data_IF_425208266103
#
_entry.id   IF_425208266103
#
_cell.length_a   1.000
_cell.length_b   1.000
_cell.length_c   1.000
_cell.angle_alpha   90.00
_cell.angle_beta   90.00
_cell.angle_gamma   90.00
#
_symmetry.space_group_name_H-M   'P 1'
#
loop_
_entity.id
_entity.type
_entity.pdbx_description
1 polymer ?
#
# COMPACT_ATOMS: atom_id res chain seq x y z
N UNK A 1 13.09 13.09 -5.56
CA UNK A 1 12.28 13.38 -6.67
C UNK A 1 12.47 15.30 -6.23
N UNK A 2 13.08 16.09 -7.58
CA UNK A 2 13.07 17.24 -7.61
C UNK A 2 11.69 18.07 -7.95
N UNK A 3 10.67 17.64 -8.15
CA UNK A 3 9.03 18.21 -7.99
C UNK A 3 8.36 17.07 -7.57
N UNK A 4 7.84 17.53 -6.65
CA UNK A 4 6.48 16.60 -5.69
C UNK A 4 5.16 16.56 -6.70
N UNK A 5 5.50 15.32 -7.73
CA UNK A 5 4.20 15.35 -8.76
C UNK A 5 3.47 13.87 -8.18
N UNK A 6 3.33 13.44 -7.08
CA UNK A 6 2.89 12.35 -6.47
C UNK A 6 3.79 10.97 -5.97
N UNK A 7 2.97 9.82 -5.55
CA UNK A 7 3.92 8.95 -5.45
C UNK A 7 4.58 8.26 -6.07
N UNK A 8 4.16 7.66 -7.42
CA UNK A 8 5.25 7.15 -8.84
C UNK A 8 6.07 8.02 -8.97
N UNK A 9 6.17 9.08 -9.37
CA UNK A 9 7.53 9.12 -9.92
C UNK A 9 8.73 9.34 -8.30
N UNK A 10 7.99 9.27 -7.16
CA UNK A 10 8.92 8.84 -6.09
C UNK A 10 9.69 8.21 -5.98
N UNK A 11 8.69 7.12 -6.11
CA UNK A 11 9.27 5.63 -6.39
C UNK A 11 10.39 5.35 -8.06
N UNK A 12 9.93 5.81 -8.80
CA UNK A 12 11.03 5.89 -10.09
C UNK A 12 12.09 6.49 -9.36
N UNK A 13 12.02 7.72 -8.63
CA UNK A 13 13.46 8.38 -8.21
C UNK A 13 14.25 7.27 -7.38
N UNK A 14 13.63 6.52 -6.25
CA UNK A 14 14.54 5.61 -5.66
C UNK A 14 14.74 4.19 -6.07
N UNK A 15 14.39 4.05 -7.52
CA UNK A 15 14.93 2.49 -8.06
C UNK A 15 15.65 2.94 -8.75
N UNK A 16 16.42 4.48 -9.10
CA UNK A 16 17.42 4.61 -9.68
C UNK A 16 18.90 4.47 -8.78
N UNK A 17 18.35 4.92 -7.41
CA UNK A 17 19.51 4.25 -6.54
C UNK A 17 19.57 2.81 -6.05
N UNK A 18 18.74 1.83 -6.78
CA UNK A 18 18.53 0.47 -6.12
C UNK A 18 19.15 -0.26 -7.16
N UNK A 19 20.41 -1.16 -6.73
CA UNK A 19 21.23 -2.33 -7.63
C UNK A 19 19.98 -2.83 -8.34
N UNK A 20 20.57 -2.87 -9.74
CA UNK A 20 19.86 -3.54 -10.84
C UNK A 20 19.60 -5.60 -10.63
N UNK A 21 20.98 -5.41 -10.01
CA UNK A 21 20.64 -6.98 -9.21
C UNK A 21 19.11 -7.33 -8.19
N UNK A 22 18.71 -6.47 -7.58
CA UNK A 22 17.47 -6.45 -6.97
C UNK A 22 16.94 -7.09 -7.23
N UNK A 23 15.88 -8.09 -7.13
CA UNK A 23 14.70 -8.33 -8.62
C UNK A 23 12.80 -8.65 -7.31
N UNK A 24 13.16 -7.78 -6.08
CA UNK A 24 11.83 -7.64 -5.09
C UNK A 24 12.60 -6.25 -4.66
N UNK A 25 11.18 -5.22 -4.89
CA UNK A 25 11.59 -4.00 -4.30
C UNK A 25 10.10 -4.02 -3.61
N UNK A 26 10.24 -3.76 -2.21
CA UNK A 26 9.37 -3.04 -0.89
C UNK A 26 8.73 -1.87 -1.34
N UNK A 27 7.88 -1.42 -1.05
CA UNK A 27 7.65 0.09 -1.12
C UNK A 27 6.41 -0.16 -0.07
N UNK A 28 6.59 1.30 0.64
CA UNK A 28 5.78 1.54 1.96
C UNK A 28 5.68 3.12 1.82
N UNK A 29 4.29 3.59 2.40
CA UNK A 29 4.50 5.24 2.79
C UNK A 29 5.23 5.29 4.13
N UNK A 30 6.01 6.22 4.44
CA UNK A 30 6.69 6.79 5.60
C UNK A 30 5.65 7.47 6.45
N UNK A 31 4.37 8.01 6.48
CA UNK A 31 3.53 8.27 7.03
C UNK A 31 2.62 7.19 7.97
N UNK A 32 2.42 5.95 7.06
CA UNK A 32 1.70 4.69 7.32
C UNK A 32 2.90 3.85 8.36
N UNK A 33 3.88 3.67 8.01
CA UNK A 33 4.82 2.81 8.26
C UNK A 33 5.71 2.44 9.95
N UNK A 34 5.17 3.50 10.45
CA UNK A 34 5.57 3.78 12.00
C UNK A 34 5.63 2.52 12.77
N UNK A 35 4.61 1.78 13.04
CA UNK A 35 4.60 0.77 13.81
C UNK A 35 4.16 -0.73 13.14
N UNK A 36 5.00 -0.75 11.90
CA UNK A 36 5.20 -1.99 11.30
C UNK A 36 6.34 -2.73 12.02
N UNK A 37 5.74 -4.15 12.34
CA UNK A 37 7.11 -4.84 13.26
C UNK A 37 7.77 -5.36 11.83
N UNK A 38 8.99 -6.08 11.98
CA UNK A 38 9.87 -6.71 11.33
C UNK A 38 9.18 -7.80 10.26
N UNK A 39 8.40 -8.39 11.31
CA UNK A 39 7.64 -10.27 10.78
C UNK A 39 6.71 -9.94 9.67
N UNK A 40 6.18 -8.62 9.30
CA UNK A 40 5.76 -7.81 8.25
C UNK A 40 6.40 -7.91 7.07
N UNK A 41 7.71 -7.96 6.83
CA UNK A 41 8.15 -7.66 5.61
C UNK A 41 8.79 -8.87 5.44
N UNK A 42 8.69 -10.20 6.03
CA UNK A 42 8.85 -11.18 5.48
C UNK A 42 7.55 -11.67 5.49
N UNK A 43 6.93 -11.67 5.81
CA UNK A 43 5.09 -11.64 5.58
C UNK A 43 4.97 -11.52 3.97
N UNK A 44 4.99 -10.12 3.80
CA UNK A 44 4.70 -9.39 2.51
C UNK A 44 5.38 -10.18 1.32
N UNK A 45 7.06 -10.63 1.57
CA UNK A 45 8.02 -11.11 0.82
C UNK A 45 7.66 -12.52 0.39
N UNK A 46 7.37 -13.28 1.41
CA UNK A 46 6.74 -15.07 1.42
C UNK A 46 5.66 -14.83 0.80
N UNK A 47 4.68 -13.81 0.40
CA UNK A 47 3.36 -14.83 0.11
C UNK A 47 3.53 -14.01 -1.37
N UNK A 48 4.15 -13.19 -1.63
CA UNK A 48 4.46 -12.34 -2.97
C UNK A 48 5.28 -13.38 -3.94
N UNK A 49 6.32 -13.78 -3.31
CA UNK A 49 6.94 -15.40 -3.93
C UNK A 49 5.91 -16.22 -4.06
N UNK A 50 5.32 -16.69 -2.95
CA UNK A 50 4.24 -17.94 -2.84
C UNK A 50 3.42 -17.81 -3.95
N UNK A 51 2.92 -16.53 -4.31
CA UNK A 51 1.86 -16.59 -5.64
C UNK A 51 2.10 -15.82 -6.54
N UNK A 52 3.99 -16.08 -6.88
CA UNK A 52 4.55 -15.50 -8.05
C UNK A 52 4.11 -14.73 -8.89
N UNK A 53 4.02 -13.39 -7.64
CA UNK A 53 3.02 -12.33 -7.94
C UNK A 53 3.94 -10.93 -8.95
N UNK A 54 2.91 -10.09 -10.03
CA UNK A 54 4.12 -9.32 -10.34
C UNK A 54 3.75 -8.06 -9.34
N UNK A 55 2.91 -7.48 -8.49
CA UNK A 55 2.56 -6.64 -8.04
C UNK A 55 1.43 -7.64 -6.56
N UNK A 56 2.25 -7.62 -5.08
CA UNK A 56 1.61 -7.93 -4.14
C UNK A 56 1.33 -6.26 -3.21
N UNK A 57 0.18 -5.86 -2.79
CA UNK A 57 -0.27 -5.06 -1.71
C UNK A 57 -0.33 -6.07 -0.46
N UNK A 58 -0.29 -4.74 0.20
CA UNK A 58 -0.89 -5.17 2.21
C UNK A 58 -2.14 -4.43 2.06
N UNK A 59 -2.93 -5.22 2.53
CA UNK A 59 -4.35 -5.15 3.28
C UNK A 59 -4.57 -5.34 4.26
N UNK A 60 -5.15 -4.52 5.44
CA UNK A 60 -5.80 -4.84 6.74
C UNK A 60 -7.23 -4.60 6.56
N UNK A 61 -8.09 -5.23 7.77
CA UNK A 61 -9.44 -4.56 7.92
C UNK A 61 -9.41 -3.70 9.16
N UNK A 62 -10.16 -2.91 9.05
CA UNK A 62 -10.03 -2.11 9.92
C UNK A 62 -11.52 -1.44 10.19
N UNK A 63 -12.07 -1.27 11.24
CA UNK A 63 -13.23 -0.89 11.77
C UNK A 63 -13.95 0.64 10.95
N UNK A 64 -13.15 1.18 11.00
CA UNK A 64 -13.24 2.52 10.58
C UNK A 64 -12.30 3.11 9.75
N UNK A 65 -12.81 2.56 7.96
CA UNK A 65 -12.11 2.65 7.21
C UNK A 65 -12.10 4.52 6.57
N UNK A 66 -13.22 5.00 6.82
CA UNK A 66 -13.60 6.51 6.21
C UNK A 66 -12.55 7.39 6.24
N UNK A 67 -12.33 8.09 4.66
CA UNK A 67 -11.00 8.57 4.22
C UNK A 67 -10.10 7.67 3.79
N UNK A 68 -10.09 6.28 3.38
CA UNK A 68 -8.59 5.35 2.84
C UNK A 68 -9.47 4.49 1.84
N UNK A 69 -8.32 4.21 1.02
CA UNK A 69 -8.70 3.07 -0.25
C UNK A 69 -9.35 1.63 0.11
N UNK A 70 -10.26 1.71 -0.66
CA UNK A 70 -10.95 -0.33 -0.33
C UNK A 70 -10.42 -1.03 -1.00
N UNK A 71 -10.05 -2.22 -1.01
CA UNK A 71 -9.96 -3.10 -2.03
C UNK A 71 -11.05 -3.61 -2.47
N UNK A 72 -11.13 -3.96 -3.47
CA UNK A 72 -12.33 -4.23 -3.96
C UNK A 72 -11.89 -5.69 -4.68
N UNK A 73 -12.84 -6.81 -4.50
CA UNK A 73 -12.64 -8.03 -4.61
C UNK A 73 -14.09 -8.70 -5.17
N UNK A 74 -13.69 -9.60 -6.56
CA UNK A 74 -15.11 -10.33 -6.93
C UNK A 74 -15.09 -11.42 -6.37
N UNK A 75 -16.60 -12.13 -6.76
CA UNK A 75 -17.35 -13.22 -6.16
C UNK A 75 -15.95 -14.55 -5.94
N UNK A 76 -15.04 -14.63 -6.66
CA UNK A 76 -13.92 -15.80 -6.61
C UNK A 76 -12.90 -15.36 -5.47
N UNK A 77 -13.09 -13.90 -4.74
CA UNK A 77 -12.31 -13.52 -3.74
C UNK A 77 -10.88 -12.64 -4.51
N UNK A 78 -10.62 -12.52 -5.91
CA UNK A 78 -9.99 -12.39 -6.89
C UNK A 78 -9.91 -10.65 -6.66
N UNK A 79 -8.76 -9.85 -6.78
CA UNK A 79 -8.61 -8.32 -6.81
C UNK A 79 -9.29 -7.93 -7.89
N UNK A 80 -10.52 -7.13 -7.62
CA UNK A 80 -10.57 -6.26 -9.15
C UNK A 80 -9.85 -4.94 -8.78
N UNK A 81 -9.61 -3.93 -8.22
CA UNK A 81 -8.47 -2.89 -7.80
C UNK A 81 -9.04 -2.52 -6.35
N UNK A 82 -8.73 -0.86 -6.26
CA UNK A 82 -8.73 -0.06 -5.45
C UNK A 82 -9.58 1.14 -5.80
N UNK A 83 -10.92 1.40 -4.86
CA UNK A 83 -11.37 2.30 -4.60
C UNK A 83 -11.22 3.51 -3.94
N UNK A 84 -10.85 4.96 -4.10
CA UNK A 84 -10.27 5.49 -2.99
C UNK A 84 -12.52 6.03 -2.67
N UNK A 85 -12.33 6.77 -1.44
CA UNK A 85 -13.13 7.02 -0.12
C UNK A 85 -14.11 7.64 -1.75
N UNK A 86 -13.70 9.37 -2.14
CA UNK A 86 -13.75 9.85 -2.59
C UNK A 86 -15.31 9.78 -3.66
N UNK A 87 -14.90 8.81 -4.36
CA UNK A 87 -15.21 8.02 -5.67
C UNK A 87 -16.22 6.67 -5.54
N UNK A 88 -16.13 5.88 -3.99
CA UNK A 88 -16.59 4.92 -3.72
C UNK A 88 -18.16 4.95 -3.92
N UNK A 89 -18.59 4.02 -4.14
CA UNK A 89 -20.32 4.02 -3.86
C UNK A 89 -20.46 3.59 -2.15
N UNK A 90 -21.68 3.92 -1.93
CA UNK A 90 -22.12 3.88 -0.43
C UNK A 90 -22.00 2.11 0.16
N UNK A 91 -22.36 1.44 -0.61
CA UNK A 91 -21.91 -0.19 -1.03
C UNK A 91 -20.18 -0.30 -0.74
N UNK A 92 -19.43 0.04 -1.64
CA UNK A 92 -18.61 0.10 -1.66
C UNK A 92 -17.34 0.59 0.07
N UNK A 93 -18.34 1.90 -0.02
CA UNK A 93 -17.48 2.58 1.66
C UNK A 93 -18.02 1.98 2.74
N UNK A 94 -18.87 0.73 2.75
CA UNK A 94 -18.89 -0.45 4.03
C UNK A 94 -17.79 -1.33 3.43
N UNK A 95 -16.88 -1.73 2.89
CA UNK A 95 -16.06 -2.53 3.10
C UNK A 95 -14.76 -2.08 4.13
N UNK A 96 -14.52 -3.33 4.28
CA UNK A 96 -13.56 -2.58 5.65
C UNK A 96 -11.89 -3.23 5.08
N UNK A 97 -11.61 -4.18 4.21
CA UNK A 97 -10.05 -4.44 4.22
C UNK A 97 -10.21 -2.85 2.97
N UNK A 98 -8.88 -2.50 3.64
CA UNK A 98 -7.91 -1.28 3.20
C UNK A 98 -6.70 -1.32 2.41
N UNK A 99 -6.43 -0.70 1.53
CA UNK A 99 -4.93 -0.57 0.96
C UNK A 99 -4.03 0.46 2.02
N UNK A 100 -3.06 -0.38 2.26
CA UNK A 100 -2.45 -0.01 3.55
C UNK A 100 -1.21 1.10 3.03
N UNK A 101 -0.78 1.08 1.42
CA UNK A 101 0.29 1.69 1.20
C UNK A 101 1.72 1.25 1.19
N UNK A 102 1.42 -0.05 1.32
CA UNK A 102 2.67 -1.05 1.42
C UNK A 102 2.41 -2.07 0.22
N UNK A 103 3.60 -2.53 -0.49
CA UNK A 103 3.34 -2.69 -1.56
C UNK A 103 5.08 -3.92 -1.96
N UNK A 104 5.02 -4.91 -2.54
CA UNK A 104 6.04 -5.56 -2.73
C UNK A 104 5.55 -5.77 -4.37
N UNK A 105 7.05 -5.31 -5.49
CA UNK A 105 6.94 -5.45 -6.57
C UNK A 105 7.93 -6.19 -7.34
N UNK A 106 7.94 -7.25 -8.46
CA UNK A 106 8.89 -7.58 -8.98
C UNK A 106 9.27 -6.30 -9.87
N UNK A 107 10.44 -6.67 -9.95
CA UNK A 107 11.62 -5.42 -10.44
C UNK A 107 10.78 -5.02 -11.96
N UNK A 108 11.07 -6.28 -12.70
CA UNK A 108 10.91 -6.15 -14.08
C UNK A 108 9.53 -5.74 -14.55
N UNK A 109 8.53 -5.77 -13.59
CA UNK A 109 7.07 -5.57 -13.63
C UNK A 109 7.24 -4.13 -13.35
N UNK A 110 7.41 -3.55 -12.20
CA UNK A 110 7.97 -2.19 -11.37
C UNK A 110 8.39 -1.38 -12.76
N UNK A 111 9.78 -1.54 -13.20
CA UNK A 111 9.95 -0.56 -14.25
C UNK A 111 9.36 -1.04 -15.40
N UNK A 112 8.73 -1.53 -15.90
CA UNK A 112 8.15 -1.49 -17.29
C UNK A 112 6.61 -0.88 -17.49
N UNK A 113 5.86 -1.19 -16.45
CA UNK A 113 4.40 0.04 -15.81
C UNK A 113 4.23 1.16 -15.19
N UNK A 114 5.55 1.51 -14.47
CA UNK A 114 5.26 3.10 -13.67
C UNK A 114 5.26 3.77 -14.57
N UNK A 115 5.74 4.06 -15.86
CA UNK A 115 5.42 4.86 -16.78
C UNK A 115 4.23 5.59 -17.46
N UNK A 116 3.31 4.20 -16.73
CA UNK A 116 1.56 3.66 -17.93
C UNK A 116 0.82 4.19 -16.36
N UNK A 117 1.04 4.93 -15.25
CA UNK A 117 0.49 5.66 -14.43
C UNK A 117 0.37 6.93 -14.92
N UNK A 118 -1.22 7.47 -14.98
CA UNK A 118 -1.87 8.59 -15.61
C UNK A 118 -2.12 9.65 -14.91
N UNK A 119 -1.71 11.21 -14.85
CA UNK A 119 -1.94 12.16 -14.10
C UNK A 119 -3.60 12.13 -14.05
N UNK A 120 -3.65 12.18 -12.25
CA UNK A 120 -4.52 12.50 -11.50
C UNK A 120 -5.30 14.08 -12.31
N UNK A 121 -6.77 14.26 -12.98
CA UNK A 121 -6.82 15.50 -13.50
C UNK A 121 -7.16 16.42 -12.51
N UNK A 122 -7.65 15.96 -10.84
CA UNK A 122 -7.84 17.20 -10.58
C UNK A 122 -6.67 17.06 -9.16
N UNK A 123 -5.85 16.52 -8.70
CA UNK A 123 -4.47 16.47 -7.81
C UNK A 123 -3.40 16.98 -8.73
N UNK A 124 -3.38 17.13 -10.48
CA UNK A 124 -1.91 16.85 -11.33
C UNK A 124 -1.19 16.24 -10.29
N UNK A 125 -1.35 14.98 -9.46
CA UNK A 125 -0.19 13.86 -8.96
C UNK A 125 -0.46 12.45 -10.02
N UNK A 126 0.82 11.91 -10.15
CA UNK A 126 1.25 10.35 -10.53
C UNK A 126 0.21 9.71 -9.33
N UNK A 127 -0.53 8.79 -8.59
CA UNK A 127 -0.60 7.94 -7.70
C UNK A 127 -0.25 6.64 -7.81
N UNK A 128 0.91 6.29 -6.69
CA UNK A 128 1.22 4.76 -7.69
C UNK A 128 0.13 3.73 -7.05
N UNK A 129 -0.67 3.75 -6.17
CA UNK A 129 -2.08 3.07 -5.96
C UNK A 129 -2.61 2.63 -7.54
N UNK A 130 -2.50 3.82 -8.44
CA UNK A 130 -2.92 3.39 -9.93
C UNK A 130 -2.32 2.49 -10.77
N UNK A 131 -1.00 2.22 -10.19
CA UNK A 131 -0.31 0.85 -10.21
C UNK A 131 -1.24 -0.58 -10.69
N UNK A 132 -2.37 -0.43 -9.80
CA UNK A 132 -2.65 -2.17 -9.83
C UNK A 132 -3.64 -1.75 -10.87
N UNK A 133 -4.79 -0.84 -11.13
CA UNK A 133 -5.18 -1.10 -12.31
C UNK A 133 -4.79 -1.23 -13.95
N UNK A 134 -3.37 -0.22 -13.95
CA UNK A 134 -2.70 -0.67 -15.07
C UNK A 134 -1.89 -2.34 -14.83
N UNK A 135 -1.53 -3.12 -13.49
CA UNK A 135 -1.46 -4.31 -13.79
C UNK A 135 -2.44 -4.93 -13.98
N UNK A 136 -3.45 -5.20 -13.75
CA UNK A 136 -4.78 -5.66 -14.01
C UNK A 136 -5.23 -5.61 -15.38
N UNK A 137 -5.20 -4.41 -15.97
CA UNK A 137 -5.56 -3.98 -17.76
C UNK A 137 -4.79 -5.29 -18.22
N UNK A 138 -3.45 -5.44 -17.93
CA UNK A 138 -2.35 -5.84 -19.23
C UNK A 138 -2.23 -7.26 -18.55
N UNK A 139 -3.09 -7.99 -17.72
CA UNK A 139 -3.14 -9.52 -17.18
C UNK A 139 -2.17 -9.30 -16.01
N UNK A 140 -1.12 -8.31 -16.01
CA UNK A 140 -0.23 -9.30 -15.24
C UNK A 140 -0.91 -10.05 -13.40
N UNK A 141 -0.47 -10.13 -13.09
CA UNK A 141 -0.09 -11.10 -11.53
C UNK A 141 -0.76 -10.06 -10.49
N UNK A 142 -1.93 -9.92 -10.19
CA UNK A 142 -1.84 -8.63 -9.07
C UNK A 142 -2.66 -9.79 -7.81
N UNK A 143 -1.75 -9.74 -6.26
CA UNK A 143 -2.34 -10.45 -5.20
C UNK A 143 -2.63 -9.39 -3.97
N UNK A 144 -3.04 -9.74 -3.16
CA UNK A 144 -3.28 -8.95 -2.07
C UNK A 144 -3.27 -9.48 -0.58
N UNK A 145 -2.01 -9.60 -0.14
CA UNK A 145 -2.02 -10.26 1.08
C UNK A 145 -2.67 -9.23 2.58
N UNK A 146 -3.47 -10.15 2.95
CA UNK A 146 -4.52 -9.66 4.12
C UNK A 146 -3.62 -9.96 5.70
N UNK A 147 -3.14 -8.88 5.95
CA UNK A 147 -2.38 -8.78 7.07
C UNK A 147 -3.71 -9.47 8.61
N UNK A 148 -3.29 -10.07 9.45
CA UNK A 148 -4.61 -10.29 10.32
C UNK A 148 -4.66 -8.96 11.22
N UNK A 149 -3.52 -8.94 11.69
CA UNK A 149 -3.34 -7.63 13.02
C UNK A 149 -3.38 -6.34 12.45
N UNK A 150 -4.50 -5.30 12.26
CA UNK A 150 -4.99 -4.20 12.10
C UNK A 150 -3.76 -3.38 12.70
N UNK A 151 -3.83 -3.53 14.02
CA UNK A 151 -3.02 -2.56 14.93
C UNK A 151 -1.64 -2.05 14.46
N UNK A 152 -1.09 -2.74 13.72
CA UNK A 152 0.17 -2.04 13.06
C UNK A 152 0.22 -1.13 11.93
N UNK A 153 -0.93 -0.59 11.81
CA UNK A 153 -1.21 0.34 10.82
C UNK A 153 -2.29 1.74 11.80
N UNK A 154 -1.10 2.93 11.57
CA UNK A 154 -1.44 3.97 12.28
C UNK A 154 -1.33 5.19 10.98
N UNK A 155 -2.07 5.50 9.76
CA UNK A 155 -2.08 6.98 8.84
C UNK A 155 -1.70 8.16 10.07
N UNK A 156 -0.89 8.84 9.85
CA UNK A 156 -0.08 10.24 10.52
C UNK A 156 0.01 11.38 9.32
N UNK A 157 -1.42 12.14 9.58
CA UNK A 157 -2.03 12.48 8.42
C UNK A 157 -2.00 14.27 9.07
N UNK A 158 -1.84 14.02 10.55
CA UNK A 158 -1.46 15.62 10.86
C UNK A 158 -0.67 15.44 12.95
N UNK A 159 -0.64 16.88 13.20
CA UNK A 159 -0.09 16.72 14.27
C UNK A 159 -0.51 15.94 15.57
N UNK A 160 -1.89 16.12 15.79
CA UNK A 160 -2.33 15.09 16.80
C UNK A 160 -2.45 13.41 16.46
N UNK A 161 -2.85 13.02 15.55
CA UNK A 161 -2.31 11.84 15.33
C UNK A 161 -0.43 11.51 15.23
N UNK A 162 0.47 12.12 15.22
CA UNK A 162 1.84 12.54 15.48
C UNK A 162 2.30 12.08 17.25
N UNK A 163 1.77 12.90 17.23
CA UNK A 163 1.64 12.96 19.22
C UNK A 163 0.37 11.51 19.81
N UNK A 164 -0.11 11.22 19.09
CA UNK A 164 -0.75 10.24 19.60
C UNK A 164 0.14 8.47 19.10
N UNK A 165 0.61 8.84 17.94
CA UNK A 165 1.96 7.77 17.59
C UNK A 165 2.94 7.58 18.43
N UNK A 166 3.72 8.79 18.98
CA UNK A 166 4.78 9.29 19.55
C UNK A 166 4.41 8.16 20.90
N UNK A 167 3.07 8.75 21.10
CA UNK A 167 3.05 8.18 22.94
C UNK A 167 2.44 6.57 22.65
N UNK A 168 1.94 5.95 22.01
CA UNK A 168 1.76 4.84 21.70
C UNK A 168 3.01 4.12 21.53
N UNK A 169 4.07 4.55 20.94
CA UNK A 169 5.42 3.91 20.95
C UNK A 169 6.52 4.36 21.94
N UNK A 170 5.85 5.13 22.85
CA UNK A 170 7.17 5.28 24.15
C UNK A 170 6.04 4.62 25.35
N UNK A 171 4.78 4.41 25.14
CA UNK A 171 4.28 3.73 26.45
C UNK A 171 3.68 2.65 26.15
N UNK A 172 3.24 2.10 25.25
CA UNK A 172 2.34 0.89 24.40
C UNK A 172 3.54 -0.41 24.78
N UNK A 173 4.38 -0.27 24.66
CA UNK A 173 5.57 -1.48 25.51
C UNK A 173 5.57 -1.63 27.29
N UNK A 174 4.58 -0.70 27.79
CA UNK A 174 4.10 -0.93 29.12
C UNK A 174 3.35 -2.12 29.56
N UNK A 175 2.37 -1.74 28.54
CA UNK A 175 0.69 -2.73 28.95
C UNK A 175 0.91 -4.04 29.01
N UNK A 176 1.66 -4.42 27.90
CA UNK A 176 1.94 -6.22 27.33
C UNK A 176 3.10 -6.85 28.53
N UNK A 177 3.16 -6.13 29.56
CA UNK A 177 4.40 -6.78 30.35
C UNK A 177 3.80 -6.43 31.36
N UNK A 178 2.31 -6.68 32.09
CA UNK A 178 1.92 -6.70 33.07
C UNK A 178 1.00 -8.00 33.48
#
# INVERSE_FOLDING_TARGET
>A
QKDKKGTAPALESGLEAVSSSIEQILVMYGDDSAFYPAELFQFILTDHRKHESDVTLLSIKVPNPIGLGRILRGGSGKVMGIVEEKVATDAQKEIKEINTGCYCFRRDFIEKRIGEIKINPISQEYYLTDIVEVALSHGDKVHVCLYPDSSIWHGINDRSQWAKAIRKKKFGKKEDAS
#
